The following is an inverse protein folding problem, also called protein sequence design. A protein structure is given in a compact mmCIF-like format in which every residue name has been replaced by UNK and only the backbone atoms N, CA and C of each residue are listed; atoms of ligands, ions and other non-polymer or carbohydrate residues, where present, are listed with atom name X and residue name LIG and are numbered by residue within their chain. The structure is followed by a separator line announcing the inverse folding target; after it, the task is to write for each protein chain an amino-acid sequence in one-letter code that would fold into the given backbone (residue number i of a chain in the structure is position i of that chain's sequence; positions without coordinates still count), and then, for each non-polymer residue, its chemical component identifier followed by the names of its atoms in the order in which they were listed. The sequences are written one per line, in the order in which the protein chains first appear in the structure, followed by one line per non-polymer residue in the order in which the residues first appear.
data_IF_106340557479
#
_entry.id   IF_106340557479
#
_cell.length_a   1.000
_cell.length_b   1.000
_cell.length_c   1.000
_cell.angle_alpha   90.00
_cell.angle_beta   90.00
_cell.angle_gamma   90.00
#
_symmetry.space_group_name_H-M   'P 1'
#
loop_
_entity.id
_entity.type
_entity.pdbx_description
1 polymer ?
#
# COMPACT_ATOMS: atom_id res chain seq x y z
N UNK A 1 -16.85 -41.63 -29.07
CA UNK A 1 -15.96 -41.17 -28.59
C UNK A 1 -16.46 -39.88 -27.76
N UNK A 2 -16.76 -39.63 -27.26
CA UNK A 2 -17.12 -38.06 -26.31
C UNK A 2 -15.38 -37.44 -26.03
N UNK A 3 -14.88 -36.59 -26.84
CA UNK A 3 -14.09 -35.37 -26.70
C UNK A 3 -14.37 -34.61 -25.36
N UNK A 4 -12.91 -35.26 -24.52
CA UNK A 4 -12.78 -34.38 -23.25
C UNK A 4 -12.16 -33.10 -23.33
N UNK A 5 -12.41 -32.37 -24.60
CA UNK A 5 -11.42 -31.27 -24.92
C UNK A 5 -11.98 -29.89 -24.48
N UNK A 6 -12.75 -29.74 -24.13
CA UNK A 6 -13.76 -28.64 -24.06
C UNK A 6 -13.75 -27.78 -22.38
N UNK A 7 -13.74 -28.72 -21.62
CA UNK A 7 -13.48 -28.60 -19.50
C UNK A 7 -11.74 -28.53 -19.91
N UNK A 8 -10.80 -28.68 -20.52
CA UNK A 8 -9.83 -28.39 -20.05
C UNK A 8 -9.06 -27.25 -20.49
N UNK A 9 -9.67 -26.53 -21.72
CA UNK A 9 -9.23 -25.09 -22.47
C UNK A 9 -9.96 -24.20 -21.41
N UNK A 10 -11.37 -24.16 -20.52
CA UNK A 10 -11.56 -23.35 -20.17
C UNK A 10 -10.93 -23.44 -18.71
N UNK A 11 -10.43 -24.27 -18.16
CA UNK A 11 -9.84 -24.15 -17.33
C UNK A 11 -7.56 -23.40 -17.30
N UNK A 12 -7.36 -23.76 -18.75
CA UNK A 12 -6.60 -22.76 -18.99
C UNK A 12 -6.57 -21.32 -19.17
N UNK A 13 -7.73 -21.56 -19.45
CA UNK A 13 -8.05 -19.73 -20.08
C UNK A 13 -7.91 -18.97 -18.60
N UNK A 14 -9.26 -19.62 -17.47
CA UNK A 14 -9.12 -19.27 -16.34
C UNK A 14 -7.64 -19.23 -15.60
N UNK A 15 -6.66 -19.77 -15.68
CA UNK A 15 -5.33 -19.75 -15.36
C UNK A 15 -4.83 -18.09 -15.58
N UNK A 16 -4.60 -18.27 -16.88
CA UNK A 16 -4.24 -17.17 -17.81
C UNK A 16 -4.67 -16.10 -16.92
N UNK A 17 -6.10 -16.14 -17.00
CA UNK A 17 -6.31 -14.89 -16.36
C UNK A 17 -5.85 -14.53 -15.08
N UNK A 18 -6.10 -15.57 -14.12
CA UNK A 18 -5.59 -15.24 -12.55
C UNK A 18 -4.44 -14.88 -12.42
N UNK A 19 -3.07 -15.47 -13.36
CA UNK A 19 -1.89 -15.30 -13.32
C UNK A 19 -1.86 -13.73 -14.00
N UNK A 20 -2.18 -12.89 -15.28
CA UNK A 20 -2.22 -11.58 -15.35
C UNK A 20 -2.62 -10.98 -13.99
N UNK A 21 -4.08 -11.35 -13.69
CA UNK A 21 -4.11 -10.50 -12.85
C UNK A 21 -3.74 -10.16 -11.25
N UNK A 22 -2.99 -11.35 -11.11
CA UNK A 22 -2.12 -11.49 -10.06
C UNK A 22 -0.92 -10.81 -10.32
N UNK A 23 -0.24 -10.77 -11.68
CA UNK A 23 1.13 -9.90 -11.69
C UNK A 23 0.55 -8.26 -11.69
N UNK A 24 -0.56 -8.24 -12.35
CA UNK A 24 -1.39 -6.48 -11.98
C UNK A 24 -1.03 -6.03 -10.39
N UNK A 25 -1.52 -7.24 -9.48
CA UNK A 25 -2.01 -6.40 -8.38
C UNK A 25 -0.03 -6.89 -7.87
N UNK A 26 0.67 -7.62 -8.04
CA UNK A 26 1.82 -8.01 -7.55
C UNK A 26 2.56 -6.47 -7.40
N UNK A 27 2.90 -5.40 -9.54
CA UNK A 27 3.24 -4.48 -9.77
C UNK A 27 2.26 -3.20 -9.19
N UNK A 28 1.20 -3.67 -8.53
CA UNK A 28 0.46 -2.27 -8.23
C UNK A 28 1.03 -2.58 -6.39
N UNK A 29 1.42 -3.15 -5.73
CA UNK A 29 1.50 -3.17 -4.45
C UNK A 29 3.02 -2.90 -4.36
N UNK A 30 3.60 -3.27 -5.07
CA UNK A 30 5.18 -2.58 -5.41
C UNK A 30 5.47 -1.02 -5.73
N UNK A 31 4.64 -0.80 -6.65
CA UNK A 31 4.37 0.66 -6.90
C UNK A 31 4.03 1.54 -5.39
N UNK A 32 3.23 0.87 -4.90
CA UNK A 32 2.71 1.66 -3.26
C UNK A 32 3.28 1.91 -2.58
N UNK A 33 4.54 0.36 -1.95
CA UNK A 33 5.95 0.11 -1.45
C UNK A 33 7.14 0.85 -1.53
N UNK A 34 7.19 1.47 -2.91
CA UNK A 34 8.02 2.07 -3.06
C UNK A 34 7.96 3.82 -2.95
N UNK A 35 6.22 4.18 -2.84
CA UNK A 35 6.37 5.18 -2.93
C UNK A 35 5.72 5.57 -1.27
N UNK A 36 5.53 4.80 -0.68
CA UNK A 36 5.55 4.86 0.86
C UNK A 36 7.13 5.17 1.02
N UNK A 37 7.75 4.26 0.68
CA UNK A 37 9.28 4.87 1.19
C UNK A 37 10.05 5.72 1.00
N UNK A 38 9.58 6.43 -0.20
CA UNK A 38 9.85 7.96 -0.94
C UNK A 38 9.33 8.89 0.17
N UNK A 39 7.82 8.98 0.29
CA UNK A 39 6.86 9.72 1.25
C UNK A 39 7.73 9.60 2.39
N UNK A 40 7.77 8.27 2.97
CA UNK A 40 8.40 8.58 4.39
C UNK A 40 9.95 9.41 4.53
N UNK A 41 10.85 8.88 3.39
CA UNK A 41 12.57 9.90 3.39
C UNK A 41 12.10 11.19 3.25
N UNK A 42 11.17 11.69 2.83
CA UNK A 42 10.85 12.76 2.39
C UNK A 42 9.85 13.65 3.63
N UNK A 43 9.57 13.47 4.72
CA UNK A 43 9.08 13.60 5.73
C UNK A 43 7.82 13.80 5.47
N UNK A 44 6.76 12.97 4.58
CA UNK A 44 5.66 13.47 3.53
C UNK A 44 4.85 11.96 4.40
N UNK A 45 4.74 12.24 5.68
CA UNK A 45 4.43 11.58 6.61
C UNK A 45 2.41 10.38 6.47
N UNK A 46 1.81 12.22 6.14
CA UNK A 46 0.76 11.52 5.55
C UNK A 46 0.27 10.55 4.78
N UNK A 47 1.32 11.00 3.50
CA UNK A 47 1.18 10.48 2.46
C UNK A 47 1.81 8.92 2.20
N UNK A 48 2.88 8.61 2.93
CA UNK A 48 3.00 7.79 3.17
C UNK A 48 2.11 6.83 3.97
N UNK A 49 1.57 7.45 5.07
CA UNK A 49 0.21 6.49 5.65
C UNK A 49 -1.00 6.03 4.72
N UNK A 50 -0.91 6.94 4.01
CA UNK A 50 -2.36 6.41 2.77
C UNK A 50 -1.54 5.59 2.35
N UNK A 51 -0.27 5.54 2.06
CA UNK A 51 0.23 4.29 1.12
C UNK A 51 0.16 2.41 1.84
N UNK A 52 0.80 3.08 2.89
CA UNK A 52 0.55 2.03 4.25
C UNK A 52 -1.08 1.48 4.15
N UNK A 53 -1.95 2.03 4.10
CA UNK A 53 -3.27 1.83 4.28
C UNK A 53 -4.13 1.06 2.79
N UNK A 54 -3.35 1.01 2.12
CA UNK A 54 -3.57 0.66 0.68
C UNK A 54 -2.83 -0.51 0.63
N UNK A 55 -1.73 -0.60 0.80
CA UNK A 55 -1.31 -1.79 1.14
C UNK A 55 -1.26 -2.96 1.71
N UNK A 56 -2.12 -2.47 2.84
CA UNK A 56 -2.85 -3.51 3.55
C UNK A 56 -3.86 -3.51 3.59
N UNK A 57 -5.02 -3.16 2.36
CA UNK A 57 -6.03 -3.55 1.72
C UNK A 57 -5.74 -4.87 0.87
N UNK A 58 -4.91 -4.83 0.36
CA UNK A 58 -4.46 -5.68 -0.72
C UNK A 58 -4.01 -6.99 0.41
N UNK A 59 -3.53 -6.94 1.67
CA UNK A 59 -3.50 -8.32 2.06
C UNK A 59 -1.88 -8.19 2.57
N UNK A 60 -0.86 -7.13 1.79
CA UNK A 60 0.19 -7.26 1.97
C UNK A 60 0.74 -7.03 3.36
N UNK A 61 1.43 -7.95 4.04
CA UNK A 61 1.97 -8.24 5.52
C UNK A 61 3.36 -8.06 5.58
N UNK A 62 3.76 -6.52 5.23
CA UNK A 62 5.25 -6.47 5.77
C UNK A 62 5.32 -6.22 6.68
N UNK A 63 6.18 -6.60 7.87
CA UNK A 63 6.31 -6.44 9.33
C UNK A 63 7.37 -5.02 9.00
N UNK A 64 8.07 -4.57 8.47
CA UNK A 64 8.68 -3.31 8.34
C UNK A 64 7.99 -1.99 7.79
N UNK A 65 6.36 -2.15 7.68
CA UNK A 65 5.51 -1.34 7.45
C UNK A 65 4.47 -1.22 8.66
N UNK A 66 4.62 -2.09 9.40
CA UNK A 66 4.02 -1.71 11.20
C UNK A 66 4.85 -0.49 11.18
N UNK A 67 6.66 -0.90 11.36
CA UNK A 67 6.90 0.10 11.83
C UNK A 67 7.32 1.03 11.37
N UNK A 68 7.57 1.41 10.09
CA UNK A 68 6.87 2.92 9.52
C UNK A 68 6.11 3.09 9.98
N UNK A 69 4.64 2.45 9.98
CA UNK A 69 3.73 3.36 10.09
C UNK A 69 3.47 3.87 11.63
N UNK A 70 3.86 3.17 12.53
CA UNK A 70 4.26 3.20 13.59
C UNK A 70 4.86 5.39 14.01
N UNK A 71 6.38 4.77 13.33
CA UNK A 71 6.89 6.44 13.20
C UNK A 71 5.95 7.36 12.49
N UNK A 72 5.69 6.72 11.16
CA UNK A 72 4.72 8.04 10.35
C UNK A 72 3.94 8.62 11.31
N UNK A 73 3.12 7.89 12.29
CA UNK A 73 1.98 8.54 13.32
C UNK A 73 1.98 9.35 14.76
N UNK A 74 3.41 8.84 14.81
CA UNK A 74 4.12 9.76 16.03
C UNK A 74 4.31 11.32 15.30
N UNK A 75 5.41 11.25 14.10
CA UNK A 75 5.72 12.59 13.45
C UNK A 75 4.87 13.31 12.87
N UNK A 76 3.59 12.43 12.12
CA UNK A 76 2.38 13.14 12.08
C UNK A 76 1.48 13.93 13.59
N UNK A 77 0.97 13.29 14.15
CA UNK A 77 0.22 13.94 15.43
C UNK A 77 1.18 14.41 16.84
N UNK A 78 2.41 14.73 16.24
CA UNK A 78 3.68 15.12 16.98
C UNK A 78 3.28 16.96 16.02
N UNK A 79 3.63 16.58 14.98
CA UNK A 79 3.21 17.90 13.92
C UNK A 79 1.77 18.46 14.07
N UNK A 80 0.83 17.76 13.95
CA UNK A 80 -0.37 18.78 14.03
C UNK A 80 -0.35 19.31 15.55
N UNK A 81 0.09 18.63 16.87
CA UNK A 81 0.08 19.30 18.06
C UNK A 81 0.87 20.58 18.21
N UNK A 82 2.08 20.58 17.03
CA UNK A 82 3.02 21.53 17.44
C UNK A 82 2.17 22.86 16.30
N UNK A 83 1.86 22.27 15.38
CA UNK A 83 1.36 23.44 14.19
C UNK A 83 0.02 24.12 14.93
N UNK A 84 -1.20 23.38 15.63
CA UNK A 84 -1.87 24.03 16.65
C UNK A 84 -1.23 24.63 18.41
N UNK A 85 -0.33 24.13 18.82
CA UNK A 85 0.10 25.21 19.36
C UNK A 85 1.06 26.38 19.32
N UNK A 86 1.50 26.63 17.98
CA UNK A 86 1.74 27.79 17.06
C UNK A 86 0.74 28.61 16.77
N UNK A 87 -0.24 28.11 16.24
CA UNK A 87 -1.44 29.01 16.39
C UNK A 87 -1.85 29.96 17.47
N UNK A 88 -2.41 28.88 18.66
CA UNK A 88 -2.81 29.21 19.50
C UNK A 88 -1.55 30.36 20.13
N UNK A 89 -0.42 30.16 20.05
CA UNK A 89 0.63 31.58 20.33
C UNK A 89 0.79 32.91 19.93
N UNK A 90 -0.11 32.14 18.51
CA UNK A 90 -0.28 33.64 17.39
C UNK A 90 1.68 33.91 16.92
N UNK A 91 2.25 32.78 16.85
CA UNK A 91 3.43 32.78 16.04
C UNK A 91 3.84 31.90 15.30
N UNK A 92 4.14 32.24 14.00
CA UNK A 92 3.90 31.92 12.75
C UNK A 92 5.62 31.57 12.44
#
# INVERSE_FOLDING_TARGET
MKTIESGTNDQIGLLSDLIDRTADLNELIKCHKNRCLIHYAENRYKDALHDIDVLRRYGHKDESLIMIKGVCNIHFHVGEVRNSLLKALNVE
#
